data_IF_222188415122
#
_entry.id   IF_222188415122
#
_cell.length_a   1.000
_cell.length_b   1.000
_cell.length_c   1.000
_cell.angle_alpha   90.00
_cell.angle_beta   90.00
_cell.angle_gamma   90.00
#
_symmetry.space_group_name_H-M   'P 1'
#
loop_
_entity.id
_entity.type
_entity.pdbx_description
1 polymer ?
#
# COMPACT_ATOMS: atom_id res chain seq x y z
N UNK A 1 -4.93 34.48 8.49
CA UNK A 1 -4.50 33.95 7.12
C UNK A 1 -4.61 32.32 7.28
N UNK A 2 -5.24 31.48 6.95
CA UNK A 2 -5.14 29.81 6.83
C UNK A 2 -3.99 29.31 6.60
N UNK A 3 -3.37 28.78 7.23
CA UNK A 3 -2.35 27.84 6.42
C UNK A 3 -3.12 26.72 5.74
N UNK A 4 -2.47 26.98 4.40
CA UNK A 4 -3.01 25.62 3.64
C UNK A 4 -2.69 24.38 4.54
N UNK A 5 -3.34 23.06 4.10
CA UNK A 5 -3.07 21.99 4.34
C UNK A 5 -2.12 21.11 4.09
N UNK A 6 -1.84 21.60 3.05
CA UNK A 6 -0.10 20.92 1.48
C UNK A 6 1.36 22.25 2.23
N UNK A 7 1.77 21.56 1.70
CA UNK A 7 3.37 22.17 1.81
C UNK A 7 3.87 21.27 0.30
N UNK A 8 4.63 22.40 -0.17
CA UNK A 8 5.80 21.86 -1.28
C UNK A 8 6.99 21.50 -0.54
N UNK A 9 7.63 20.15 -1.15
CA UNK A 9 8.79 19.62 -0.67
C UNK A 9 9.87 18.84 -1.98
N UNK A 10 11.04 19.84 -1.55
CA UNK A 10 11.88 19.30 -2.85
C UNK A 10 12.43 18.26 -2.45
N UNK A 11 11.81 17.23 -3.66
CA UNK A 11 12.85 15.80 -3.66
C UNK A 11 13.51 15.25 -4.67
N UNK A 12 14.94 14.30 -4.66
CA UNK A 12 15.37 14.28 -5.73
C UNK A 12 15.00 12.75 -6.27
N UNK A 13 14.98 12.80 -7.38
CA UNK A 13 14.85 11.65 -8.23
C UNK A 13 16.17 10.69 -7.94
N UNK A 14 15.02 9.22 -7.25
CA UNK A 14 16.59 8.34 -7.36
C UNK A 14 16.99 7.69 -8.57
N UNK A 15 16.37 7.91 -9.77
CA UNK A 15 16.38 7.38 -10.97
C UNK A 15 17.82 8.54 -11.54
N UNK A 16 16.82 9.52 -12.08
CA UNK A 16 17.56 10.41 -12.74
C UNK A 16 18.91 11.65 -11.75
N UNK A 17 18.41 11.40 -10.36
CA UNK A 17 18.90 12.24 -9.51
C UNK A 17 18.44 13.80 -9.94
N UNK A 18 17.80 14.30 -10.51
CA UNK A 18 17.46 15.66 -10.72
C UNK A 18 16.35 15.83 -9.37
N UNK A 19 16.10 17.21 -8.94
CA UNK A 19 15.51 17.88 -8.34
C UNK A 19 14.04 17.86 -8.70
N UNK A 20 12.71 17.79 -8.15
CA UNK A 20 11.55 18.11 -8.44
C UNK A 20 10.49 18.40 -7.15
N UNK A 21 9.70 19.44 -7.57
CA UNK A 21 8.49 19.84 -6.35
C UNK A 21 7.65 18.61 -5.94
N UNK A 22 7.36 18.33 -5.15
CA UNK A 22 5.90 17.26 -4.90
C UNK A 22 5.27 18.50 -3.73
N UNK A 23 3.72 18.12 -3.90
CA UNK A 23 3.17 18.29 -2.43
C UNK A 23 3.21 17.39 -1.59
N UNK A 24 3.08 17.57 -0.35
CA UNK A 24 2.88 16.84 0.84
C UNK A 24 1.54 17.33 2.10
N UNK A 25 0.82 16.35 2.50
CA UNK A 25 0.44 16.97 3.83
C UNK A 25 1.11 17.10 4.78
N UNK A 26 0.32 18.24 5.59
CA UNK A 26 1.15 18.79 6.73
C UNK A 26 0.10 17.69 7.95
N UNK A 27 1.08 16.94 8.88
CA UNK A 27 0.78 16.14 10.30
C UNK A 27 -0.77 16.56 10.78
N UNK A 28 -0.38 18.28 11.02
CA UNK A 28 -1.55 18.58 12.03
C UNK A 28 -2.94 18.22 10.96
N UNK A 29 -3.17 18.34 9.74
CA UNK A 29 -4.21 18.16 8.39
C UNK A 29 -4.69 16.95 8.79
N UNK A 30 -3.69 16.13 8.65
CA UNK A 30 -4.33 14.79 9.00
C UNK A 30 -4.90 14.31 10.46
N UNK A 31 -5.93 13.92 9.60
CA UNK A 31 -7.29 13.65 10.90
C UNK A 31 -7.83 12.40 9.97
N UNK A 32 -7.56 11.48 10.98
CA UNK A 32 -8.08 9.97 10.90
C UNK A 32 -9.48 9.57 11.95
N UNK A 33 -10.31 9.66 10.85
CA UNK A 33 -11.98 9.21 11.68
C UNK A 33 -11.73 7.92 12.21
N UNK A 34 -11.69 6.97 11.40
CA UNK A 34 -11.72 5.82 11.63
C UNK A 34 -10.49 4.93 11.16
N UNK A 35 -10.41 3.69 11.06
CA UNK A 35 -9.13 2.78 10.61
C UNK A 35 -10.38 1.54 10.14
N UNK A 36 -10.24 0.77 8.84
CA UNK A 36 -10.80 -0.08 8.80
C UNK A 36 -9.97 -1.32 9.09
N UNK A 37 -10.80 -2.47 9.09
CA UNK A 37 -10.03 -3.51 9.50
C UNK A 37 -8.71 -4.23 8.61
N UNK A 38 -8.70 -3.74 7.30
CA UNK A 38 -7.48 -4.07 6.52
C UNK A 38 -6.31 -2.51 6.70
N UNK A 39 -6.51 -1.98 7.76
CA UNK A 39 -5.38 -1.11 8.14
C UNK A 39 -5.82 0.26 7.15
N UNK A 40 -7.03 0.52 6.28
CA UNK A 40 -7.22 1.43 5.39
C UNK A 40 -7.47 3.02 6.51
N UNK A 41 -6.50 4.48 6.27
CA UNK A 41 -7.41 5.56 7.34
C UNK A 41 -8.18 5.88 6.44
N UNK A 42 -9.76 6.31 7.36
CA UNK A 42 -10.30 6.86 5.87
C UNK A 42 -9.98 8.15 7.10
N UNK A 43 -10.19 9.54 6.22
CA UNK A 43 -9.52 10.69 6.95
C UNK A 43 -11.11 11.57 6.99
N UNK A 44 -11.16 12.62 7.97
CA UNK A 44 -12.23 13.18 8.16
C UNK A 44 -11.75 14.48 7.08
N UNK A 45 -12.61 15.90 6.63
CA UNK A 45 -12.42 16.87 6.47
C UNK A 45 -11.66 17.21 5.09
N UNK A 46 -11.63 16.03 4.21
CA UNK A 46 -11.69 15.89 2.69
C UNK A 46 -10.01 16.15 2.52
N UNK A 47 -9.31 15.85 3.51
CA UNK A 47 -7.70 16.35 3.20
C UNK A 47 -7.43 14.90 3.32
N UNK A 48 -7.24 14.18 1.93
CA UNK A 48 -6.53 12.71 2.01
C UNK A 48 -4.83 12.78 1.59
N UNK A 49 -4.29 12.51 3.01
CA UNK A 49 -3.11 12.01 2.61
C UNK A 49 -2.35 10.65 1.82
N UNK A 50 -3.61 9.70 1.50
CA UNK A 50 -3.14 8.65 0.87
C UNK A 50 -2.92 9.00 -0.65
N UNK A 51 -3.14 10.36 -1.36
CA UNK A 51 -2.55 10.85 -2.73
C UNK A 51 -1.09 11.75 -2.91
N UNK A 52 -0.69 11.60 -1.36
CA UNK A 52 0.59 12.25 -1.63
C UNK A 52 1.89 11.05 -1.39
N UNK A 53 1.69 9.85 -0.99
CA UNK A 53 2.49 8.60 -0.83
C UNK A 53 3.65 8.58 -1.54
N UNK A 54 3.36 8.94 -3.40
CA UNK A 54 4.36 8.42 -4.39
C UNK A 54 4.62 9.70 -5.14
N UNK A 55 6.02 9.49 -4.87
CA UNK A 55 6.42 10.60 -5.74
C UNK A 55 6.54 10.62 -7.32
N UNK A 56 6.11 11.37 -8.26
CA UNK A 56 6.18 11.28 -10.13
C UNK A 56 7.56 11.90 -10.47
N UNK A 57 8.30 11.80 -10.77
CA UNK A 57 9.40 12.54 -11.39
C UNK A 57 9.10 13.48 -12.71
N UNK A 58 9.01 14.45 -12.87
CA UNK A 58 8.40 15.11 -13.77
C UNK A 58 10.00 15.21 -14.90
N UNK A 59 10.76 14.69 -14.61
CA UNK A 59 11.78 14.53 -15.59
C UNK A 59 12.09 13.40 -16.23
N UNK A 60 11.58 12.19 -15.99
CA UNK A 60 12.05 10.95 -16.29
C UNK A 60 10.68 9.91 -15.88
N UNK A 61 9.74 10.43 -15.72
CA UNK A 61 8.61 9.43 -14.97
C UNK A 61 9.06 8.33 -13.91
N UNK A 62 10.30 7.69 -13.41
CA UNK A 62 10.28 7.28 -12.59
C UNK A 62 9.38 7.97 -11.25
N UNK A 63 9.14 6.55 -10.58
CA UNK A 63 7.76 7.13 -9.76
C UNK A 63 8.23 5.85 -8.40
N UNK A 64 8.26 6.36 -7.12
CA UNK A 64 8.53 6.04 -6.37
C UNK A 64 8.09 6.44 -4.92
N UNK A 65 8.29 5.41 -3.77
CA UNK A 65 7.86 6.05 -2.52
C UNK A 65 8.68 5.81 -1.19
N UNK A 66 8.91 6.49 0.21
CA UNK A 66 9.90 6.57 1.16
C UNK A 66 10.70 5.19 0.66
N UNK A 67 9.81 4.42 0.85
CA UNK A 67 9.87 2.84 1.26
C UNK A 67 10.80 2.28 0.42
N UNK A 68 11.13 2.92 -1.07
CA UNK A 68 11.95 2.24 -2.35
C UNK A 68 13.73 2.13 -1.87
N UNK A 69 14.12 1.41 -1.83
CA UNK A 69 16.00 1.41 -1.91
C UNK A 69 16.25 2.70 -2.96
N UNK A 70 17.61 2.78 -2.62
CA UNK A 70 18.02 3.81 -3.26
C UNK A 70 18.91 3.14 -4.15
N UNK A 71 19.02 2.06 -3.53
CA UNK A 71 20.13 0.77 -4.54
C UNK A 71 19.48 0.43 -5.68
N UNK A 72 20.27 0.53 -6.90
CA UNK A 72 19.44 0.16 -8.47
C UNK A 72 20.79 -1.40 -8.60
N UNK A 73 20.51 -2.43 -8.71
CA UNK A 73 20.76 -3.41 -9.47
C UNK A 73 21.26 -3.19 -10.75
N UNK A 74 22.66 -4.02 -10.98
CA UNK A 74 22.76 -3.97 -12.66
C UNK A 74 22.02 -4.36 -13.38
N UNK A 75 22.07 -3.12 -14.60
CA UNK A 75 21.26 -3.48 -15.54
C UNK A 75 20.01 -2.44 -15.58
N UNK A 76 19.71 -2.19 -13.94
CA UNK A 76 18.09 -1.89 -13.66
C UNK A 76 17.96 -0.85 -14.45
N UNK A 77 18.84 0.46 -14.02
CA UNK A 77 18.77 1.28 -14.65
C UNK A 77 18.52 1.95 -16.15
N UNK A 78 19.06 1.04 -16.87
CA UNK A 78 18.88 0.99 -18.30
C UNK A 78 16.85 0.23 -19.06
N UNK A 79 16.75 -0.79 -18.29
CA UNK A 79 14.98 -1.30 -18.09
C UNK A 79 14.66 -0.14 -17.67
N UNK A 80 14.48 0.93 -16.57
CA UNK A 80 14.10 1.69 -16.30
C UNK A 80 13.89 2.88 -17.32
N UNK A 81 14.97 3.04 -18.17
CA UNK A 81 15.02 4.03 -18.93
C UNK A 81 14.13 3.59 -20.17
N UNK A 82 14.50 2.39 -20.59
CA UNK A 82 13.64 2.03 -21.95
C UNK A 82 12.52 1.77 -22.17
N UNK A 83 12.20 0.89 -20.45
CA UNK A 83 10.52 0.95 -19.99
C UNK A 83 9.72 2.30 -19.34
N UNK A 84 10.17 3.24 -19.26
CA UNK A 84 9.71 4.14 -18.04
C UNK A 84 10.09 5.67 -19.13
N UNK A 85 11.69 5.75 -18.74
CA UNK A 85 11.67 7.30 -19.49
C UNK A 85 11.98 7.64 -20.72
N UNK A 86 11.80 6.86 -21.43
CA UNK A 86 11.26 6.97 -23.26
C UNK A 86 10.61 7.22 -23.65
N UNK A 87 9.18 6.54 -22.66
CA UNK A 87 8.33 6.26 -22.76
C UNK A 87 7.55 7.87 -22.19
N UNK A 88 7.96 8.50 -21.44
CA UNK A 88 7.64 9.41 -20.61
C UNK A 88 7.00 10.34 -21.29
N UNK A 89 5.59 10.99 -21.38
CA UNK A 89 5.26 12.22 -21.11
C UNK A 89 4.86 12.55 -20.50
N UNK A 90 5.39 14.36 -20.47
CA UNK A 90 5.37 14.85 -19.07
C UNK A 90 3.53 14.67 -18.56
N UNK A 91 3.36 14.60 -17.48
CA UNK A 91 1.93 14.72 -16.01
C UNK A 91 2.60 15.54 -15.00
N UNK A 92 1.32 16.09 -14.81
CA UNK A 92 1.77 17.22 -13.81
C UNK A 92 1.40 16.22 -12.49
N UNK A 93 1.93 16.91 -11.52
CA UNK A 93 1.38 16.08 -9.81
C UNK A 93 1.99 16.78 -8.99
N UNK A 94 2.55 18.49 -9.36
CA UNK A 94 2.98 19.25 -8.43
C UNK A 94 2.29 20.12 -7.41
N UNK A 95 0.83 19.99 -7.96
CA UNK A 95 -0.56 20.51 -7.17
C UNK A 95 -1.30 19.38 -6.63
N UNK A 96 -2.87 19.60 -5.49
CA UNK A 96 -3.57 19.08 -5.28
C UNK A 96 -3.87 17.58 -6.49
N UNK A 97 -3.71 17.01 -5.18
CA UNK A 97 -4.27 15.14 -6.16
C UNK A 97 -6.05 15.34 -6.15
N UNK A 98 -6.58 15.00 -7.26
CA UNK A 98 -7.80 13.99 -7.40
C UNK A 98 -7.18 12.49 -7.02
N UNK A 99 -8.33 11.50 -6.50
CA UNK A 99 -8.22 10.55 -6.16
C UNK A 99 -7.52 9.54 -7.89
N UNK A 100 -8.02 10.42 -9.04
CA UNK A 100 -7.56 9.65 -10.23
C UNK A 100 -5.85 10.46 -10.50
N UNK A 101 -5.64 11.54 -10.25
CA UNK A 101 -4.10 11.41 -10.09
C UNK A 101 -3.89 10.76 -9.25
N UNK A 102 -4.04 10.57 -7.93
CA UNK A 102 -2.95 9.79 -7.11
C UNK A 102 -3.18 8.32 -7.40
N UNK A 103 -4.48 7.54 -7.90
CA UNK A 103 -4.04 6.03 -8.58
C UNK A 103 -3.24 6.28 -10.07
N UNK A 104 -3.08 7.18 -10.79
CA UNK A 104 -2.05 6.96 -11.74
C UNK A 104 -1.11 7.31 -11.19
N UNK A 105 -0.67 8.35 -9.98
CA UNK A 105 0.73 8.37 -9.46
C UNK A 105 1.11 6.87 -9.02
N UNK A 106 0.43 5.71 -8.61
CA UNK A 106 0.27 5.03 -7.45
C UNK A 106 0.48 3.88 -8.82
N UNK A 107 -0.21 3.55 -9.74
CA UNK A 107 0.36 2.66 -11.04
C UNK A 107 1.76 3.19 -11.84
N UNK A 108 2.31 4.45 -11.53
CA UNK A 108 3.51 4.49 -12.06
C UNK A 108 4.10 3.63 -11.27
N UNK A 109 4.37 4.14 -9.43
CA UNK A 109 5.06 3.51 -8.50
C UNK A 109 5.11 1.74 -8.70
N UNK A 110 3.80 1.28 -9.34
CA UNK A 110 3.81 0.08 -9.16
C UNK A 110 4.84 -0.59 -10.20
N UNK A 111 4.30 -0.09 -11.14
CA UNK A 111 5.01 -0.53 -12.08
C UNK A 111 6.79 0.00 -12.28
N UNK A 112 7.01 0.89 -12.16
CA UNK A 112 8.19 1.24 -11.04
C UNK A 112 9.22 0.65 -10.58
N UNK A 113 8.43 0.00 -9.32
CA UNK A 113 8.83 -0.83 -8.45
C UNK A 113 8.96 -2.38 -8.62
N UNK A 114 7.99 -2.71 -9.68
CA UNK A 114 8.19 -3.96 -10.33
C UNK A 114 9.35 -4.39 -11.25
N UNK A 115 9.84 -3.12 -11.94
CA UNK A 115 10.59 -3.14 -12.85
C UNK A 115 11.94 -3.35 -12.18
N UNK A 116 12.19 -2.34 -10.90
CA UNK A 116 13.37 -2.05 -10.16
C UNK A 116 13.35 -3.07 -8.87
N UNK A 117 12.69 -4.10 -9.14
CA UNK A 117 12.21 -5.87 -8.08
C UNK A 117 12.92 -5.17 -6.89
N UNK A 118 11.58 -4.32 -6.35
CA UNK A 118 11.69 -3.61 -4.81
C UNK A 118 11.19 -4.76 -4.38
N UNK A 119 11.31 -4.68 -2.71
CA UNK A 119 10.62 -5.72 -1.78
C UNK A 119 9.19 -6.45 -1.98
N UNK A 120 8.95 -7.12 -2.13
CA UNK A 120 7.29 -7.49 -2.19
C UNK A 120 6.91 -6.61 -1.02
N UNK A 121 7.07 -6.66 0.38
CA UNK A 121 6.54 -5.64 1.01
C UNK A 121 6.10 -4.51 0.43
N UNK A 122 6.65 -3.41 0.24
CA UNK A 122 6.66 -2.19 -0.47
C UNK A 122 5.70 -2.54 -1.70
N UNK A 123 6.04 -3.31 -2.38
CA UNK A 123 4.98 -3.42 -3.88
C UNK A 123 3.62 -3.61 -3.20
N UNK A 124 3.37 -4.79 -2.25
CA UNK A 124 1.95 -5.12 -1.44
C UNK A 124 1.87 -3.80 -1.07
N UNK A 125 2.71 -3.06 -0.55
CA UNK A 125 1.94 -1.37 0.34
C UNK A 125 1.42 -0.57 -0.68
N UNK A 126 2.20 -0.71 -2.08
CA UNK A 126 1.84 0.52 -3.20
C UNK A 126 0.07 -0.66 -3.68
N UNK A 127 0.26 -2.00 -4.04
CA UNK A 127 -1.23 -2.23 -4.68
C UNK A 127 -2.24 -2.24 -3.04
N UNK A 128 -2.01 -2.15 -2.03
CA UNK A 128 -3.36 -2.29 -1.22
C UNK A 128 -3.57 -0.86 -0.97
N UNK A 129 -3.01 0.39 -1.48
CA UNK A 129 -3.60 1.54 -1.13
C UNK A 129 -4.03 1.82 -2.80
N UNK A 130 -3.90 0.82 -3.62
CA UNK A 130 -4.73 1.18 -4.89
C UNK A 130 -6.08 0.83 -4.62
N UNK A 131 -6.16 -0.74 -3.99
CA UNK A 131 -7.46 -0.88 -3.54
C UNK A 131 -8.64 -0.26 -2.99
N UNK A 132 -7.59 0.82 -1.59
CA UNK A 132 -8.53 1.66 -0.87
C UNK A 132 -8.84 2.86 -1.95
N UNK A 133 -7.89 3.98 -2.71
CA UNK A 133 -8.68 4.09 -3.94
C UNK A 133 -9.57 3.77 -4.73
N UNK A 134 -9.47 2.92 -5.43
CA UNK A 134 -10.74 2.43 -5.83
C UNK A 134 -11.84 1.75 -5.40
N UNK A 135 -11.86 1.55 -3.77
CA UNK A 135 -12.84 0.99 -2.65
C UNK A 135 -13.30 2.83 -2.32
N UNK A 136 -12.83 3.67 -2.53
CA UNK A 136 -13.24 5.32 -2.75
C UNK A 136 -13.96 5.58 -3.88
N UNK A 137 -13.83 5.00 -4.60
CA UNK A 137 -14.81 5.07 -6.03
C UNK A 137 -15.58 4.17 -6.56
N UNK A 138 -16.19 3.57 -5.25
CA UNK A 138 -16.81 2.17 -5.19
C UNK A 138 -16.29 1.37 -6.81
N UNK A 139 -15.54 1.05 -7.28
CA UNK A 139 -14.72 0.02 -7.90
C UNK A 139 -14.55 -1.11 -7.77
N UNK A 140 -15.79 -1.90 -6.93
CA UNK A 140 -15.64 -3.00 -6.78
C UNK A 140 -14.28 -4.52 -7.98
N UNK A 141 -14.85 -4.34 -9.20
CA UNK A 141 -13.72 -4.82 -9.73
C UNK A 141 -12.17 -4.31 -9.61
N UNK A 142 -11.72 -3.62 -9.42
CA UNK A 142 -10.32 -3.00 -9.59
C UNK A 142 -10.20 -3.02 -7.89
N UNK A 143 -10.78 -3.08 -6.73
CA UNK A 143 -10.88 -3.00 -5.91
C UNK A 143 -10.33 -4.60 -5.80
N UNK A 144 -11.07 -5.74 -6.11
CA UNK A 144 -10.91 -6.53 -5.41
C UNK A 144 -9.43 -7.33 -6.62
N UNK A 145 -9.02 -6.88 -7.44
CA UNK A 145 -7.95 -6.89 -8.12
C UNK A 145 -6.93 -6.54 -7.68
N UNK A 146 -6.68 -5.59 -7.06
CA UNK A 146 -5.51 -4.72 -5.91
C UNK A 146 -5.40 -5.39 -4.78
N UNK A 147 -6.52 -5.93 -4.18
CA UNK A 147 -6.77 -6.93 -2.61
C UNK A 147 -5.92 -8.37 -3.20
N UNK A 148 -6.51 -8.81 -4.26
CA UNK A 148 -6.11 -10.20 -4.53
C UNK A 148 -4.37 -9.56 -4.51
N UNK A 149 -3.91 -9.23 -5.42
CA UNK A 149 -1.95 -8.61 -5.53
C UNK A 149 -1.43 -8.37 -4.68
N UNK A 150 -2.27 -7.20 -3.53
CA UNK A 150 -1.80 -6.88 -2.47
C UNK A 150 -1.83 -8.40 -1.52
N UNK A 151 -2.47 -9.49 -1.22
CA UNK A 151 -2.43 -10.37 -0.66
C UNK A 151 -1.38 -11.07 -1.41
N UNK A 152 -1.25 -11.38 -2.28
CA UNK A 152 -0.17 -12.36 -3.09
C UNK A 152 1.43 -12.00 -2.59
N UNK A 153 0.98 -10.36 -2.83
CA UNK A 153 2.69 -9.54 -2.60
C UNK A 153 3.44 -9.92 -1.06
N UNK A 154 1.99 -9.98 -0.29
CA UNK A 154 2.19 -9.98 0.93
C UNK A 154 2.41 -11.40 1.40
N UNK A 155 2.63 -12.42 0.92
CA UNK A 155 2.82 -13.76 0.58
C UNK A 155 3.96 -14.14 0.40
N UNK A 156 4.35 -13.47 -0.35
CA UNK A 156 5.85 -13.44 -1.53
C UNK A 156 6.76 -12.98 -0.48
N UNK A 157 6.06 -11.37 0.31
CA UNK A 157 7.21 -11.29 1.55
C UNK A 157 7.23 -12.10 2.61
N UNK A 158 6.37 -12.67 3.13
CA UNK A 158 6.03 -13.29 4.41
C UNK A 158 7.60 -14.45 4.29
N UNK A 159 7.16 -15.36 3.25
CA UNK A 159 7.91 -16.19 2.72
C UNK A 159 9.65 -16.25 2.45
N UNK A 160 9.54 -14.75 1.98
CA UNK A 160 11.04 -14.46 1.53
C UNK A 160 11.43 -12.93 2.53
N UNK A 161 10.61 -13.56 3.40
CA UNK A 161 11.33 -12.44 5.19
C UNK A 161 11.82 -11.13 4.65
N UNK A 162 11.78 -10.30 3.46
CA UNK A 162 12.16 -9.14 3.06
C UNK A 162 11.47 -7.89 3.66
N UNK A 163 10.43 -7.98 4.84
CA UNK A 163 9.83 -6.92 5.31
C UNK A 163 10.55 -6.85 6.96
N UNK A 164 11.48 -7.87 7.45
CA UNK A 164 12.36 -7.85 8.68
C UNK A 164 13.17 -6.49 8.75
N UNK A 165 13.47 -6.18 7.73
CA UNK A 165 14.23 -4.54 7.53
C UNK A 165 13.56 -3.51 7.78
N UNK A 166 12.09 -3.75 7.76
CA UNK A 166 11.07 -2.52 7.66
C UNK A 166 10.72 -2.42 8.40
N UNK A 167 9.39 -1.51 9.01
CA UNK A 167 9.13 -1.52 10.01
C UNK A 167 7.73 -2.49 9.98
N UNK A 168 7.44 -3.39 9.09
CA UNK A 168 6.40 -3.96 9.18
C UNK A 168 6.70 -5.37 10.24
N UNK A 169 6.01 -5.82 11.41
CA UNK A 169 6.42 -7.10 11.92
C UNK A 169 5.70 -8.07 11.35
N UNK A 170 6.17 -9.00 11.17
CA UNK A 170 5.47 -10.64 10.95
C UNK A 170 4.06 -11.11 11.36
N UNK A 171 4.02 -10.18 12.80
CA UNK A 171 2.27 -10.40 12.89
C UNK A 171 1.38 -9.39 11.94
N UNK A 172 2.19 -8.06 11.88
CA UNK A 172 1.07 -7.39 11.08
C UNK A 172 1.48 -8.22 9.47
N UNK A 173 2.17 -8.78 8.92
CA UNK A 173 2.26 -9.31 7.46
C UNK A 173 1.23 -10.54 7.63
N UNK A 174 1.42 -11.26 8.37
CA UNK A 174 0.63 -12.19 8.57
C UNK A 174 -1.30 -11.88 8.75
N UNK A 175 -1.08 -10.85 9.81
CA UNK A 175 -2.58 -10.11 9.71
C UNK A 175 -3.54 -9.52 8.61
N UNK A 176 -2.18 -8.87 7.45
CA UNK A 176 -2.88 -8.31 6.10
C UNK A 176 -3.21 -9.67 4.98
N UNK A 177 -2.21 -10.72 5.26
CA UNK A 177 -2.49 -11.68 4.13
C UNK A 177 -4.07 -12.12 4.59
N UNK A 178 -4.27 -12.80 5.98
CA UNK A 178 -5.75 -13.34 6.47
C UNK A 178 -7.02 -12.46 6.61
N UNK A 179 -6.45 -10.74 6.46
CA UNK A 179 -7.71 -10.75 6.02
C UNK A 179 -7.91 -9.76 5.06
N UNK A 180 -6.82 -9.44 4.10
CA UNK A 180 -7.25 -9.67 2.36
C UNK A 180 -7.43 -10.79 1.95
N UNK A 181 -6.97 -12.26 2.36
CA UNK A 181 -7.78 -13.41 2.10
C UNK A 181 -9.53 -13.72 2.26
N UNK A 182 -9.58 -12.91 3.34
CA UNK A 182 -10.89 -12.94 3.98
C UNK A 182 -11.84 -12.10 2.98
N UNK A 183 -10.97 -10.79 2.85
CA UNK A 183 -12.00 -9.37 1.93
C UNK A 183 -12.51 -10.50 0.55
N UNK A 184 -11.02 -10.88 -0.06
CA UNK A 184 -11.31 -11.63 -1.44
C UNK A 184 -12.21 -12.81 -1.38
N UNK A 185 -12.44 -13.23 0.14
CA UNK A 185 -13.35 -14.75 -0.23
C UNK A 185 -12.50 -16.10 -0.28
N UNK A 186 -11.45 -15.87 0.20
CA UNK A 186 -10.02 -16.80 0.10
C UNK A 186 -10.62 -17.63 2.11
N UNK A 187 -11.50 -17.55 2.45
CA UNK A 187 -11.62 -17.96 3.63
C UNK A 187 -10.58 -19.08 4.07
N UNK A 188 -10.22 -19.92 3.12
CA UNK A 188 -9.01 -20.76 3.74
C UNK A 188 -7.84 -20.51 4.25
N UNK A 189 -7.49 -19.87 3.28
CA UNK A 189 -6.24 -18.40 3.98
C UNK A 189 -6.30 -17.59 4.81
N UNK A 190 -7.48 -17.55 4.87
CA UNK A 190 -7.76 -16.14 6.03
C UNK A 190 -7.82 -17.12 7.34
N UNK A 191 -8.81 -18.25 7.91
CA UNK A 191 -8.27 -19.02 8.73
C UNK A 191 -7.22 -19.25 9.26
N UNK A 192 -6.21 -20.01 8.21
CA UNK A 192 -4.74 -20.11 8.73
C UNK A 192 -3.96 -19.36 9.16
N UNK A 193 -4.35 -18.10 8.32
CA UNK A 193 -3.18 -17.32 8.62
C UNK A 193 -3.38 -16.16 10.09
N UNK A 194 -4.93 -16.60 10.50
CA UNK A 194 -5.65 -15.48 11.59
C UNK A 194 -5.07 -16.59 12.94
N UNK A 195 -5.06 -17.31 12.59
CA UNK A 195 -5.02 -18.77 13.48
C UNK A 195 -2.78 -18.67 13.82
N UNK A 196 -2.34 -18.26 12.79
CA UNK A 196 -0.87 -18.08 13.28
C UNK A 196 -1.07 -16.83 13.83
N UNK A 197 -1.52 -15.29 13.62
CA UNK A 197 -1.39 -14.73 14.43
C UNK A 197 -2.02 -14.68 15.74
N UNK A 198 -2.59 -15.37 16.15
CA UNK A 198 -3.30 -16.18 17.24
C UNK A 198 -2.48 -16.59 18.14
N UNK A 199 -1.72 -17.32 17.63
CA UNK A 199 -0.65 -18.39 18.70
C UNK A 199 0.69 -17.10 18.35
N UNK A 200 0.85 -15.88 18.15
CA UNK A 200 1.62 -15.18 18.55
C UNK A 200 1.37 -14.81 19.98
N UNK A 201 0.30 -14.36 20.22
CA UNK A 201 0.18 -14.26 21.36
C UNK A 201 1.09 -14.38 22.97
N UNK A 202 1.30 -15.17 22.67
CA UNK A 202 2.53 -15.68 24.16
C UNK A 202 3.45 -15.01 24.05
N UNK A 203 4.34 -14.28 22.39
CA UNK A 203 5.09 -13.83 22.24
C UNK A 203 5.44 -12.12 22.99
N UNK A 204 3.89 -11.53 23.01
CA UNK A 204 3.63 -10.31 23.26
C UNK A 204 3.94 -9.07 22.05
N UNK A 205 3.53 -7.90 22.37
CA UNK A 205 4.51 -6.58 21.31
C UNK A 205 3.36 -6.47 20.30
N UNK A 206 2.29 -6.80 19.86
CA UNK A 206 1.16 -6.43 19.03
C UNK A 206 -0.42 -7.00 19.53
N UNK A 207 -0.65 -6.99 20.50
CA UNK A 207 -1.86 -7.33 21.11
C UNK A 207 -3.35 -6.65 20.67
N UNK A 208 -3.13 -5.54 20.01
CA UNK A 208 -4.37 -4.61 19.41
C UNK A 208 -4.41 -5.88 17.67
N UNK A 209 -3.62 -6.47 17.05
CA UNK A 209 -3.05 -6.38 15.98
C UNK A 209 -4.00 -8.35 15.80
N UNK A 210 -3.62 -8.36 17.27
CA UNK A 210 -4.39 -10.49 17.80
C UNK A 210 -5.51 -9.95 18.00
N UNK A 211 -5.95 -8.98 18.75
CA UNK A 211 -7.52 -8.91 19.02
C UNK A 211 -8.29 -8.83 18.11
N UNK A 212 -7.52 -7.74 17.02
CA UNK A 212 -8.40 -8.08 15.48
C UNK A 212 -8.59 -9.06 14.76
N UNK A 213 -7.47 -9.77 14.97
CA UNK A 213 -7.65 -11.06 14.55
C UNK A 213 -8.26 -12.03 15.07
N UNK A 214 -8.80 -12.05 16.65
CA UNK A 214 -9.66 -12.71 16.88
C UNK A 214 -11.41 -12.38 16.62
N UNK A 215 -11.16 -11.47 16.52
CA UNK A 215 -12.58 -10.69 16.08
C UNK A 215 -13.15 -11.33 14.48
N UNK A 216 -11.96 -11.24 13.26
CA UNK A 216 -12.10 -11.46 12.25
C UNK A 216 -12.38 -13.14 12.13
N UNK A 217 -11.64 -13.80 13.06
CA UNK A 217 -11.47 -15.01 13.22
C UNK A 217 -13.12 -15.78 13.38
N UNK A 218 -13.89 -14.87 14.49
CA UNK A 218 -14.78 -15.19 14.83
C UNK A 218 -16.13 -15.25 13.84
N UNK A 219 -15.68 -13.86 13.18
CA UNK A 219 -16.67 -13.58 11.73
C UNK A 219 -16.46 -14.77 11.19
N UNK A 220 -15.65 -14.89 10.48
CA UNK A 220 -15.25 -16.57 9.38
C UNK A 220 -16.35 -17.45 9.86
N UNK A 221 -15.88 -17.86 11.56
CA UNK A 221 -16.79 -19.22 11.69
C UNK A 221 -17.65 -19.01 12.00
N UNK A 222 -18.62 -18.07 12.12
CA UNK A 222 -20.37 -17.70 11.85
C UNK A 222 -20.67 -17.84 10.71
N UNK A 223 -20.00 -17.03 9.27
CA UNK A 223 -20.46 -17.51 8.29
C UNK A 223 -20.06 -18.48 7.74
N UNK A 224 -19.30 -19.66 8.44
CA UNK A 224 -19.32 -21.18 7.95
C UNK A 224 -20.01 -21.87 8.48
N UNK A 225 -20.54 -21.59 9.68
CA UNK A 225 -21.69 -22.26 10.46
C UNK A 225 -22.92 -22.01 9.77
N UNK A 226 -23.28 -20.52 9.68
CA UNK A 226 -24.46 -20.29 8.40
C UNK A 226 -24.36 -20.81 7.39
N UNK A 227 -23.41 -21.11 6.85
CA UNK A 227 -23.60 -21.75 4.91
C UNK A 227 -23.62 -23.22 5.40
N UNK A 228 -23.84 -23.88 6.41
CA UNK A 228 -24.15 -25.30 6.67
C UNK A 228 -24.70 -25.56 6.86
N UNK A 229 -26.08 -24.26 7.60
CA UNK A 229 -27.60 -24.52 8.11
C UNK A 229 -28.19 -24.47 6.35
N UNK A 230 -28.03 -23.45 5.75
CA UNK A 230 -28.47 -23.23 4.47
C UNK A 230 -28.50 -24.39 3.31
#
# INVERSE_FOLDING_TARGET
>A
MEISPYYEKKIQCLHCKKEFPTLKVRSKFIKVDHTETDFHPIYADGVNALYYNVFVCEHCGFSFTEDFSKYFAPGTQDEIRIQITEKWVHHDFKGERTVFQAIQAYKLAFLCGTIKKEKFVAIAGLTLRLAWLYRSLKNEGQEQRFMTMARDYYMDSYSNEDYSSTQMSDVRIMYMIAELSRRIGDLENATRFFSKVIEKQSVGGEAKIIDMAKEQWAIIREEKEHARQV
#
